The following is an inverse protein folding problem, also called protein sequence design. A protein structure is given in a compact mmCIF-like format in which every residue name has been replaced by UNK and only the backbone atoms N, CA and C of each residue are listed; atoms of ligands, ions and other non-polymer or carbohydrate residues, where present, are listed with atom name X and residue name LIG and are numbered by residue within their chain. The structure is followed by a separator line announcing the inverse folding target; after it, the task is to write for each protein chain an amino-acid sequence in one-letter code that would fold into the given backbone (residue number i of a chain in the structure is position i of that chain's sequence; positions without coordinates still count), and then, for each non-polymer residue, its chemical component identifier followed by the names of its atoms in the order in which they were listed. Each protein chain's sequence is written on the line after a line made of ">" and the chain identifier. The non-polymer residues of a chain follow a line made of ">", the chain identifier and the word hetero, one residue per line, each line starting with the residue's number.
data_IF_389702353583
#
_entry.id   IF_389702353583
#
_cell.length_a   1.000
_cell.length_b   1.000
_cell.length_c   1.000
_cell.angle_alpha   90.00
_cell.angle_beta   90.00
_cell.angle_gamma   90.00
#
_symmetry.space_group_name_H-M   'P 1'
#
loop_
_entity.id
_entity.type
_entity.pdbx_description
1 polymer ?
#
# COMPACT_ATOMS: atom_id res chain seq x y z
N UNK A 1 -12.80 -15.01 0.37
CA UNK A 1 -11.85 -13.79 -0.39
C UNK A 1 -11.33 -12.74 0.66
N UNK A 2 -10.33 -11.84 -0.04
CA UNK A 2 -10.50 -10.83 0.82
C UNK A 2 -9.99 -9.59 -0.08
N UNK A 3 -10.13 -8.15 0.90
CA UNK A 3 -10.01 -7.16 0.13
C UNK A 3 -8.47 -6.66 0.67
N UNK A 4 -7.78 -6.52 -0.30
CA UNK A 4 -6.31 -6.21 0.25
C UNK A 4 -6.32 -4.62 -0.54
N UNK A 5 -5.56 -3.84 0.83
CA UNK A 5 -5.27 -2.50 0.50
C UNK A 5 -3.93 -1.74 0.76
N UNK A 6 -3.22 -2.10 -0.60
CA UNK A 6 -1.58 -1.61 -0.38
C UNK A 6 -1.26 -0.38 -0.51
N UNK A 7 -0.91 0.26 0.67
CA UNK A 7 -0.18 1.70 0.49
C UNK A 7 1.71 1.62 0.26
N UNK A 8 1.81 2.15 -1.00
CA UNK A 8 2.83 2.05 -1.45
C UNK A 8 3.54 3.44 -1.61
N UNK A 9 5.01 3.47 -1.80
CA UNK A 9 5.43 4.79 -2.83
C UNK A 9 5.66 5.27 -3.38
N UNK A 10 5.21 6.32 -4.29
CA UNK A 10 4.56 6.37 -5.70
C UNK A 10 4.95 5.99 -6.76
N UNK A 11 6.59 6.08 -6.66
CA UNK A 11 7.46 5.85 -7.67
C UNK A 11 7.56 3.74 -7.90
N UNK A 12 7.15 3.55 -7.13
CA UNK A 12 6.48 2.00 -6.74
C UNK A 12 5.72 1.31 -7.25
N UNK A 13 4.55 2.08 -7.59
CA UNK A 13 2.54 1.91 -7.50
C UNK A 13 2.95 1.29 -9.04
N UNK A 14 3.75 1.23 -9.90
CA UNK A 14 3.38 0.78 -11.75
C UNK A 14 3.72 -0.60 -10.86
N UNK A 15 5.17 -0.75 -10.78
CA UNK A 15 5.61 -1.70 -10.30
C UNK A 15 5.10 -3.17 -9.59
N UNK A 16 4.33 -2.60 -8.50
CA UNK A 16 3.26 -3.27 -7.74
C UNK A 16 1.98 -3.85 -8.38
N UNK A 17 1.53 -2.68 -9.42
CA UNK A 17 0.17 -2.91 -10.08
C UNK A 17 0.85 -3.92 -11.36
N UNK A 18 2.01 -4.19 -11.71
CA UNK A 18 2.48 -5.43 -12.98
C UNK A 18 2.29 -6.74 -11.95
N UNK A 19 2.99 -6.27 -10.56
CA UNK A 19 3.25 -7.87 -9.40
C UNK A 19 1.28 -8.57 -9.65
N UNK A 20 0.63 -7.50 -9.23
CA UNK A 20 -0.87 -7.98 -8.70
C UNK A 20 -1.47 -8.39 -10.12
N UNK A 21 -1.08 -7.78 -11.37
CA UNK A 21 -1.37 -8.29 -12.96
C UNK A 21 -1.18 -9.80 -12.90
N UNK A 22 0.39 -10.19 -13.17
CA UNK A 22 0.72 -11.55 -12.47
C UNK A 22 0.28 -12.54 -12.12
N UNK A 23 -0.56 -12.08 -10.35
CA UNK A 23 -1.13 -12.87 -9.68
C UNK A 23 -2.92 -13.14 -10.20
N UNK A 24 -2.92 -12.87 -11.24
CA UNK A 24 -4.65 -12.61 -12.10
C UNK A 24 -5.63 -12.57 -11.23
N UNK A 25 -5.39 -11.00 -10.66
CA UNK A 25 -6.56 -10.83 -9.81
C UNK A 25 -7.72 -9.89 -10.77
N UNK A 26 -8.61 -10.32 -10.84
CA UNK A 26 -9.62 -9.83 -12.00
C UNK A 26 -10.12 -8.26 -12.37
N UNK A 27 -10.07 -7.39 -10.72
CA UNK A 27 -9.99 -5.73 -10.39
C UNK A 27 -9.44 -5.07 -9.24
N UNK A 28 -8.93 -4.43 -9.52
CA UNK A 28 -8.03 -3.23 -8.68
C UNK A 28 -8.58 -1.72 -8.84
N UNK A 29 -8.60 -1.05 -8.19
CA UNK A 29 -8.86 0.31 -7.90
C UNK A 29 -7.58 0.96 -7.15
N UNK A 30 -7.35 2.64 -7.84
CA UNK A 30 -5.91 3.15 -7.93
C UNK A 30 -6.50 4.47 -7.03
N UNK A 31 -5.84 4.56 -6.17
CA UNK A 31 -6.05 6.37 -5.25
C UNK A 31 -4.88 6.82 -5.16
N UNK A 32 -4.73 8.11 -5.30
CA UNK A 32 -3.62 9.36 -4.91
C UNK A 32 -4.30 9.40 -3.38
N UNK A 33 -2.63 9.34 -2.38
CA UNK A 33 -3.80 9.27 -1.15
C UNK A 33 -1.91 9.96 -0.48
N UNK A 34 -2.73 10.66 0.87
CA UNK A 34 -1.33 11.54 1.64
C UNK A 34 -0.94 10.26 3.08
N UNK A 35 -0.01 10.62 2.89
CA UNK A 35 0.21 9.21 4.53
C UNK A 35 0.67 10.07 5.19
N UNK A 36 0.23 9.86 6.74
CA UNK A 36 1.31 10.52 7.63
C UNK A 36 1.67 8.93 8.51
N UNK A 37 2.96 9.56 9.79
CA UNK A 37 3.79 8.53 10.06
C UNK A 37 4.98 8.45 10.37
N UNK A 38 6.01 7.74 10.70
CA UNK A 38 6.64 7.36 11.63
C UNK A 38 8.07 8.18 10.27
N UNK A 39 7.79 8.15 8.97
CA UNK A 39 8.74 8.60 7.73
C UNK A 39 8.73 9.98 8.34
N UNK A 40 7.87 10.92 8.94
CA UNK A 40 8.34 12.44 9.05
C UNK A 40 9.57 12.21 10.14
N UNK A 41 10.01 11.66 11.19
CA UNK A 41 11.04 11.92 12.02
C UNK A 41 12.20 12.30 11.27
N UNK A 42 12.20 11.95 10.14
CA UNK A 42 13.60 12.82 9.52
C UNK A 42 13.49 14.46 8.62
N UNK A 43 12.00 14.72 8.90
CA UNK A 43 12.54 16.15 8.57
C UNK A 43 12.52 16.79 9.38
N UNK A 44 13.67 17.81 9.75
CA UNK A 44 14.25 18.65 10.53
C UNK A 44 12.94 18.89 11.09
N UNK A 45 12.40 18.99 12.45
CA UNK A 45 11.85 20.38 13.23
C UNK A 45 12.25 20.89 13.54
N UNK A 46 13.11 22.02 13.67
CA UNK A 46 13.98 22.93 14.57
C UNK A 46 13.24 23.74 15.75
N UNK A 47 11.71 23.70 15.53
CA UNK A 47 10.54 24.59 16.37
C UNK A 47 9.61 23.68 17.14
N UNK A 48 8.82 23.92 17.99
CA UNK A 48 7.63 23.22 18.58
C UNK A 48 6.41 23.72 17.40
N UNK A 49 6.63 24.53 16.42
CA UNK A 49 5.47 25.19 15.53
C UNK A 49 5.50 24.54 14.53
N UNK A 50 6.60 24.37 14.06
CA UNK A 50 6.86 22.85 12.46
C UNK A 50 6.80 22.04 12.59
N UNK A 51 5.80 21.59 13.81
CA UNK A 51 5.35 20.01 13.64
C UNK A 51 4.72 20.14 12.79
N UNK A 52 4.59 19.91 11.68
CA UNK A 52 4.27 20.36 10.26
C UNK A 52 2.72 19.04 10.40
N UNK A 53 1.61 19.74 9.94
CA UNK A 53 0.61 18.46 9.40
C UNK A 53 0.81 18.58 8.12
N UNK A 54 1.84 18.49 7.23
CA UNK A 54 2.35 17.98 6.35
C UNK A 54 1.67 16.40 6.24
N UNK A 55 1.68 15.90 4.64
CA UNK A 55 1.43 14.79 4.60
C UNK A 55 2.17 13.99 3.29
N UNK A 56 2.97 12.91 2.90
CA UNK A 56 3.44 12.30 1.90
C UNK A 56 2.66 11.87 0.87
N UNK A 57 3.16 12.39 -0.26
CA UNK A 57 2.16 11.24 -1.28
C UNK A 57 2.51 10.00 -1.13
N UNK A 58 1.59 9.16 -1.34
CA UNK A 58 1.37 8.13 -1.57
C UNK A 58 0.24 7.36 -2.38
N UNK A 59 0.26 6.26 -3.24
CA UNK A 59 -0.81 5.53 -3.97
C UNK A 59 -1.30 4.40 -3.65
N UNK A 60 -2.52 4.04 -3.25
CA UNK A 60 -2.88 3.02 -3.06
C UNK A 60 -3.52 2.19 -4.26
N UNK A 61 -3.42 1.33 -3.90
CA UNK A 61 -3.75 -0.06 -4.30
C UNK A 61 -5.22 -0.89 -3.74
N UNK A 62 -6.02 -0.79 -4.25
CA UNK A 62 -6.97 -1.63 -3.18
C UNK A 62 -7.80 -2.71 -4.60
N UNK A 63 -7.62 -4.04 -3.83
CA UNK A 63 -7.47 -5.32 -4.51
C UNK A 63 -8.69 -6.51 -4.11
N UNK A 64 -9.35 -7.40 -4.40
CA UNK A 64 -9.93 -8.82 -3.61
C UNK A 64 -8.96 -9.79 -4.28
N UNK A 65 -8.81 -10.44 -3.39
CA UNK A 65 -7.78 -11.99 -3.51
C UNK A 65 -8.62 -12.76 -2.45
N UNK A 66 -8.89 -14.31 -3.50
CA UNK A 66 -8.94 -15.06 -2.53
C UNK A 66 -8.23 -15.68 -1.58
N UNK A 67 -8.42 -15.99 -0.69
CA UNK A 67 -8.22 -16.28 0.74
C UNK A 67 -7.25 -17.56 0.61
N UNK A 68 -7.08 -18.11 -0.56
CA UNK A 68 -5.96 -19.70 -0.75
C UNK A 68 -4.57 -19.15 -1.11
N UNK A 69 -4.70 -17.74 -1.81
CA UNK A 69 -4.08 -16.84 -2.18
C UNK A 69 -3.29 -15.77 -1.53
N UNK A 70 -3.93 -15.47 -0.48
CA UNK A 70 -3.42 -14.50 0.81
C UNK A 70 -2.01 -13.88 0.84
N UNK A 71 -1.82 -15.76 1.66
CA UNK A 71 0.00 -15.36 1.76
C UNK A 71 0.97 -14.74 0.82
N UNK A 72 0.60 -15.97 -0.72
CA UNK A 72 1.62 -15.39 -1.69
C UNK A 72 1.11 -14.15 -2.36
N UNK A 73 0.37 -13.72 -2.27
CA UNK A 73 0.13 -12.01 -2.52
C UNK A 73 0.64 -11.29 -1.91
N UNK A 74 0.91 -11.66 -0.27
CA UNK A 74 1.19 -10.39 0.75
C UNK A 74 3.16 -10.67 0.38
N UNK A 75 3.58 -11.36 0.70
CA UNK A 75 4.81 -11.87 -0.26
C UNK A 75 5.70 -11.30 -1.60
N UNK A 76 4.73 -11.74 -2.39
CA UNK A 76 5.15 -11.17 -3.93
C UNK A 76 5.54 -9.33 -3.74
N UNK A 77 4.08 -8.98 -3.59
CA UNK A 77 3.64 -7.72 -3.49
C UNK A 77 4.91 -6.77 -2.40
N UNK A 78 4.84 -7.48 -1.08
CA UNK A 78 5.91 -7.24 -0.19
C UNK A 78 7.45 -6.94 -0.32
N UNK A 79 7.61 -7.93 -1.47
CA UNK A 79 8.91 -7.87 -1.78
C UNK A 79 9.66 -7.06 -3.11
N UNK A 80 8.00 -6.45 -3.65
CA UNK A 80 8.45 -5.03 -4.88
C UNK A 80 8.35 -3.92 -4.11
N UNK A 81 7.27 -3.70 -3.31
CA UNK A 81 7.36 -2.59 -2.51
C UNK A 81 8.39 -2.14 -1.63
N UNK A 82 9.09 -3.37 -1.21
CA UNK A 82 10.02 -2.84 -0.06
C UNK A 82 11.25 -2.12 -0.48
N UNK A 83 11.54 -1.10 -0.32
CA UNK A 83 12.77 -0.33 -0.47
C UNK A 83 14.44 -0.31 0.79
N UNK A 84 13.85 -0.93 1.98
CA UNK A 84 14.23 -1.45 3.16
C UNK A 84 14.47 -0.38 3.78
N UNK A 85 13.84 0.95 3.52
CA UNK A 85 13.78 2.12 4.11
C UNK A 85 12.38 2.45 4.60
N UNK A 86 12.70 3.79 5.78
CA UNK A 86 11.31 4.23 5.80
C UNK A 86 10.27 4.99 5.28
N UNK A 87 8.67 4.24 5.55
CA UNK A 87 8.20 4.55 4.17
C UNK A 87 7.48 4.05 2.96
N UNK A 88 7.89 2.89 3.36
CA UNK A 88 7.77 1.78 2.42
C UNK A 88 5.66 1.53 1.95
N UNK A 89 5.64 2.08 3.11
CA UNK A 89 3.91 1.86 3.00
C UNK A 89 3.27 0.33 4.37
N UNK A 90 2.02 -0.05 4.01
CA UNK A 90 1.75 -1.32 4.58
C UNK A 90 0.16 -1.82 3.35
N UNK A 91 0.82 -2.99 3.67
CA UNK A 91 -0.56 -4.03 3.36
C UNK A 91 -1.49 -3.95 4.32
N UNK A 92 -2.92 -4.05 3.79
CA UNK A 92 -3.87 -4.20 4.70
C UNK A 92 -4.93 -5.63 4.19
N UNK A 93 -5.18 -6.22 4.97
CA UNK A 93 -6.27 -7.47 4.54
C UNK A 93 -7.15 -7.42 5.68
N UNK A 94 -8.26 -7.07 5.15
CA UNK A 94 -9.97 -7.09 5.75
C UNK A 94 -10.91 -8.29 4.85
N UNK A 95 -11.57 -8.74 5.45
CA UNK A 95 -12.51 -9.49 5.69
C UNK A 95 -13.39 -9.38 4.44
N UNK A 96 -13.80 -10.16 3.69
CA UNK A 96 -14.55 -9.97 2.99
C UNK A 96 -15.96 -11.00 3.21
N UNK A 97 -17.25 -11.12 3.39
CA UNK A 97 -18.44 -11.63 3.96
C UNK A 97 -19.28 -12.04 2.89
N UNK A 98 -19.31 -11.13 1.97
CA UNK A 98 -19.75 -11.41 0.46
C UNK A 98 -19.49 -10.83 -0.55
N UNK A 99 -19.43 -11.35 -1.62
CA UNK A 99 -19.83 -10.95 -2.93
C UNK A 99 -20.61 -11.58 -3.87
N UNK A 100 -21.50 -10.39 -4.57
CA UNK A 100 -22.15 -10.24 -5.62
C UNK A 100 -21.81 -10.08 -6.77
N UNK A 101 -22.10 -11.19 -8.09
CA UNK A 101 -22.03 -10.21 -9.65
C UNK A 101 -23.43 -9.41 -9.51
#
# INVERSE_FOLDING_TARGET
>A
MKQVVVIVKPFLAERVLETVAELQVDALAVHEVKGYGRQKSYLDATTEQDRSLAFLPKVEIQCWVEDSQIDRFIDNVSQVARTGRMGDGKIFILPVSQVSE
#
